data_IF_681340496171
#
_entry.id   IF_681340496171
#
_cell.length_a   1.000
_cell.length_b   1.000
_cell.length_c   1.000
_cell.angle_alpha   90.00
_cell.angle_beta   90.00
_cell.angle_gamma   90.00
#
_symmetry.space_group_name_H-M   'P 1'
#
loop_
_entity.id
_entity.type
_entity.pdbx_description
1 polymer ?
#
# COMPACT_ATOMS: atom_id res chain seq x y z
N UNK A 1 -12.22 1.16 -11.55
CA UNK A 1 -11.07 1.39 -11.02
C UNK A 1 -11.16 2.39 -9.41
N UNK A 2 -10.61 1.92 -8.76
CA UNK A 2 -10.43 2.28 -7.39
C UNK A 2 -9.14 3.67 -7.02
N UNK A 3 -9.95 4.99 -7.49
CA UNK A 3 -8.95 5.83 -6.82
C UNK A 3 -7.97 6.02 -5.83
N UNK A 4 -7.04 6.02 -5.69
CA UNK A 4 -5.99 5.63 -4.41
C UNK A 4 -5.82 6.90 -3.97
N UNK A 5 -6.54 7.33 -2.34
CA UNK A 5 -6.58 8.12 -1.64
C UNK A 5 -5.28 9.33 -1.78
N UNK A 6 -5.37 10.40 -1.98
CA UNK A 6 -3.94 11.24 -1.79
C UNK A 6 -3.18 11.52 -0.53
N UNK A 7 -3.29 11.19 0.52
CA UNK A 7 -2.70 11.18 1.49
C UNK A 7 -1.89 9.92 1.50
N UNK A 8 -2.49 8.91 0.94
CA UNK A 8 -1.68 7.00 0.93
C UNK A 8 -0.48 7.43 -0.45
N UNK A 9 -1.31 7.98 -1.57
CA UNK A 9 -0.18 8.08 -2.44
C UNK A 9 0.72 8.70 -2.32
N UNK A 10 0.56 10.31 -1.60
CA UNK A 10 1.76 11.01 -0.85
C UNK A 10 2.39 10.23 0.31
N UNK A 11 1.94 9.07 1.20
CA UNK A 11 2.79 8.78 2.19
C UNK A 11 3.62 7.75 1.23
N UNK A 12 3.15 7.16 0.22
CA UNK A 12 4.18 6.05 -0.50
C UNK A 12 5.34 6.52 -1.48
N UNK A 13 4.82 7.93 -1.57
CA UNK A 13 5.93 8.72 -2.18
C UNK A 13 6.92 8.69 -1.29
N UNK A 14 6.66 9.68 -0.44
CA UNK A 14 7.35 9.86 0.72
C UNK A 14 8.46 9.08 1.68
N UNK A 15 7.90 7.87 1.52
CA UNK A 15 8.57 6.41 1.96
C UNK A 15 9.73 6.29 0.96
N UNK A 16 9.33 6.18 -0.18
CA UNK A 16 10.42 5.56 -1.76
C UNK A 16 11.51 6.83 -1.84
N UNK A 17 10.79 8.42 -1.47
CA UNK A 17 11.94 9.71 -1.64
C UNK A 17 13.02 9.23 -3.05
N UNK A 18 11.47 9.91 -3.61
CA UNK A 18 12.64 9.85 -5.22
C UNK A 18 13.79 10.37 -5.33
N UNK A 19 14.83 10.08 -6.06
CA UNK A 19 15.81 10.86 -6.46
C UNK A 19 15.32 11.81 -7.93
N UNK A 20 16.37 12.69 -8.59
CA UNK A 20 16.47 13.52 -9.80
C UNK A 20 16.94 12.69 -11.03
N UNK A 21 17.56 11.69 -10.52
CA UNK A 21 17.42 10.56 -11.71
C UNK A 21 16.88 9.44 -12.03
N UNK A 22 15.89 9.50 -11.28
CA UNK A 22 15.25 8.42 -11.34
C UNK A 22 14.09 8.17 -12.39
N UNK A 23 13.76 6.46 -13.40
CA UNK A 23 12.81 6.92 -14.15
C UNK A 23 11.62 6.10 -13.58
N UNK A 24 10.22 6.59 -13.24
CA UNK A 24 9.29 6.26 -12.36
C UNK A 24 8.55 6.32 -12.96
N UNK A 25 7.74 4.74 -13.24
CA UNK A 25 6.84 3.92 -13.72
C UNK A 25 5.78 3.66 -12.91
N UNK A 26 4.33 3.76 -13.28
CA UNK A 26 2.95 3.39 -13.09
C UNK A 26 2.63 2.50 -14.07
N UNK A 27 2.59 1.21 -14.25
CA UNK A 27 1.66 0.66 -15.02
C UNK A 27 0.26 0.19 -15.16
N UNK A 28 -0.25 0.82 -14.29
CA UNK A 28 -1.67 0.77 -14.26
C UNK A 28 -2.34 2.33 -13.47
N UNK A 29 -1.28 3.40 -14.47
CA UNK A 29 -1.39 4.56 -13.79
C UNK A 29 -2.83 5.30 -13.56
N UNK A 30 -4.12 5.25 -14.09
CA UNK A 30 -5.33 5.83 -14.08
C UNK A 30 -5.29 7.04 -14.43
N UNK A 31 -5.71 7.89 -13.93
CA UNK A 31 -5.03 9.38 -13.75
C UNK A 31 -3.67 9.93 -13.41
N UNK A 32 -2.83 8.85 -13.21
CA UNK A 32 -1.55 9.37 -13.39
C UNK A 32 -1.26 9.72 -11.87
N UNK A 33 -2.01 9.87 -10.68
CA UNK A 33 -2.01 10.28 -9.21
C UNK A 33 -0.71 10.14 -8.57
N UNK A 34 -0.07 8.72 -8.86
CA UNK A 34 1.43 8.25 -8.43
C UNK A 34 2.73 9.53 -8.99
N UNK A 35 2.40 9.90 -10.54
CA UNK A 35 3.53 10.29 -11.24
C UNK A 35 3.50 11.56 -10.47
N UNK A 36 1.98 12.43 -10.59
CA UNK A 36 2.03 13.42 -10.11
C UNK A 36 1.87 13.42 -8.81
N UNK A 37 2.37 13.08 -7.94
CA UNK A 37 2.63 13.26 -6.65
C UNK A 37 3.97 13.46 -6.21
N UNK A 38 4.78 12.10 -7.01
CA UNK A 38 5.93 12.38 -7.28
C UNK A 38 6.67 13.60 -7.67
N UNK A 39 6.42 13.84 -9.19
CA UNK A 39 6.72 14.95 -9.40
C UNK A 39 6.49 16.32 -8.52
N UNK A 40 5.32 16.41 -7.92
CA UNK A 40 5.53 17.39 -6.90
C UNK A 40 5.79 17.87 -5.49
N UNK A 41 6.32 16.05 -4.94
CA UNK A 41 7.36 15.42 -4.11
C UNK A 41 8.50 16.26 -4.37
N UNK A 42 9.29 16.06 -5.79
CA UNK A 42 10.60 16.21 -6.44
C UNK A 42 10.81 18.18 -6.47
N UNK A 43 9.64 18.52 -6.69
CA UNK A 43 9.58 20.09 -7.09
C UNK A 43 9.46 20.58 -5.20
N UNK A 44 8.93 20.07 -5.04
CA UNK A 44 9.16 20.58 -3.51
C UNK A 44 10.85 20.22 -2.39
N UNK A 45 11.22 18.99 -2.20
CA UNK A 45 12.00 18.60 -1.60
C UNK A 45 13.85 18.72 -2.85
N UNK A 46 13.13 19.02 -4.01
CA UNK A 46 14.97 18.89 -5.09
C UNK A 46 14.80 19.51 -5.57
N UNK A 47 13.96 21.09 -5.78
CA UNK A 47 13.87 21.96 -6.76
C UNK A 47 15.47 22.29 -7.04
N UNK A 48 16.22 22.90 -6.41
CA UNK A 48 17.56 23.57 -6.79
C UNK A 48 18.41 22.66 -7.54
N UNK A 49 17.96 21.19 -6.72
CA UNK A 49 19.10 20.63 -7.76
C UNK A 49 18.48 20.05 -9.18
N UNK A 50 16.89 20.15 -9.41
CA UNK A 50 16.56 20.03 -10.94
C UNK A 50 16.45 21.07 -11.56
N UNK A 51 16.20 21.92 -11.19
CA UNK A 51 15.40 23.49 -11.84
C UNK A 51 16.63 24.42 -12.40
N UNK A 52 18.11 24.16 -11.60
CA UNK A 52 19.09 25.14 -11.65
C UNK A 52 20.24 24.29 -12.51
N UNK A 53 20.20 23.01 -12.80
CA UNK A 53 20.88 22.03 -13.78
C UNK A 53 20.06 22.04 -15.37
N UNK A 54 20.25 22.08 -16.16
CA UNK A 54 19.35 22.06 -17.56
C UNK A 54 19.73 20.62 -17.67
N UNK A 55 20.31 19.81 -17.66
CA UNK A 55 20.02 18.25 -17.89
C UNK A 55 19.20 17.64 -16.73
N UNK A 56 18.89 17.42 -15.47
CA UNK A 56 18.20 16.91 -15.11
C UNK A 56 16.60 17.64 -14.78
N UNK A 57 16.74 18.97 -15.24
CA UNK A 57 15.36 20.08 -15.36
C UNK A 57 15.21 18.94 -17.24
N UNK A 58 15.58 18.92 -17.90
CA UNK A 58 15.09 18.15 -19.20
C UNK A 58 14.78 16.77 -18.81
N UNK A 59 15.90 15.84 -17.89
CA UNK A 59 15.15 15.04 -17.88
C UNK A 59 13.71 14.81 -16.70
N UNK A 60 13.71 15.51 -16.17
CA UNK A 60 11.98 15.70 -15.13
C UNK A 60 10.94 16.04 -16.17
N UNK A 61 11.35 16.55 -17.17
CA UNK A 61 10.37 17.07 -17.79
C UNK A 61 9.42 16.28 -18.97
N UNK A 62 10.89 15.38 -19.44
CA UNK A 62 10.79 14.52 -20.58
C UNK A 62 10.82 13.19 -20.66
N UNK A 63 11.81 12.71 -19.37
CA UNK A 63 12.38 11.50 -19.51
C UNK A 63 11.86 10.70 -18.20
N UNK A 64 11.38 11.22 -16.94
CA UNK A 64 11.12 10.79 -15.60
C UNK A 64 9.97 10.26 -15.33
N UNK A 65 8.91 10.46 -16.02
CA UNK A 65 7.62 9.88 -15.60
C UNK A 65 6.74 9.13 -17.04
N UNK A 66 6.71 8.04 -16.37
CA UNK A 66 5.91 6.85 -17.44
C UNK A 66 4.61 6.10 -16.72
N UNK A 67 3.84 6.26 -17.32
CA UNK A 67 2.31 5.84 -17.30
C UNK A 67 1.70 4.98 -18.59
N UNK A 68 0.82 3.89 -17.87
CA UNK A 68 0.08 2.82 -19.05
C UNK A 68 -1.24 2.51 -18.19
N UNK A 69 -2.29 2.59 -19.13
CA UNK A 69 -3.21 2.25 -18.67
C UNK A 69 -4.09 1.50 -20.43
N UNK A 70 -5.14 1.13 -20.23
CA UNK A 70 -5.93 0.31 -21.37
C UNK A 70 -7.06 1.21 -21.18
N UNK A 71 -7.35 2.14 -20.49
CA UNK A 71 -8.41 3.52 -20.46
C UNK A 71 -8.35 4.36 -21.34
N UNK A 72 -8.53 5.12 -21.98
CA UNK A 72 -7.82 6.06 -22.99
C UNK A 72 -8.80 7.03 -22.63
N UNK A 73 -10.25 7.32 -21.70
CA UNK A 73 -10.11 8.19 -20.83
C UNK A 73 -8.99 8.48 -19.46
N UNK A 74 -9.05 7.56 -18.70
CA UNK A 74 -7.89 7.70 -17.89
C UNK A 74 -7.15 8.17 -18.33
N UNK A 75 -6.07 7.72 -19.19
CA UNK A 75 -4.96 8.48 -19.92
C UNK A 75 -5.25 9.96 -20.47
N UNK A 76 -5.82 10.26 -20.94
CA UNK A 76 -6.44 11.19 -21.78
C UNK A 76 -6.06 12.78 -20.05
N UNK A 77 -7.35 12.18 -18.86
CA UNK A 77 -7.19 12.71 -17.97
C UNK A 77 -5.38 13.12 -17.07
N UNK A 78 -5.08 11.78 -16.99
CA UNK A 78 -3.55 11.80 -16.21
C UNK A 78 -2.56 12.33 -17.39
N UNK A 79 -2.52 12.26 -18.59
CA UNK A 79 -1.55 13.09 -19.39
C UNK A 79 -2.04 14.57 -18.59
N UNK A 80 -3.28 15.27 -19.32
CA UNK A 80 -3.66 16.52 -18.63
C UNK A 80 -3.26 16.70 -17.42
N UNK A 81 -3.44 16.52 -16.28
CA UNK A 81 -3.23 16.19 -14.64
C UNK A 81 -1.71 16.38 -14.47
N UNK A 82 -0.80 15.20 -15.05
CA UNK A 82 0.94 15.99 -14.98
C UNK A 82 1.05 16.84 -16.04
N UNK A 83 0.91 17.37 -17.15
CA UNK A 83 0.80 18.57 -17.73
C UNK A 83 0.47 20.09 -16.53
N UNK A 84 -0.58 20.18 -16.16
CA UNK A 84 -1.27 20.89 -15.00
C UNK A 84 -0.38 20.99 -14.12
N UNK A 85 0.59 20.11 -13.67
CA UNK A 85 1.32 20.21 -12.57
C UNK A 85 2.76 20.01 -12.85
N UNK A 86 2.89 20.64 -14.00
CA UNK A 86 4.17 21.71 -14.77
C UNK A 86 5.22 20.10 -15.10
N UNK A 87 4.57 19.27 -15.77
CA UNK A 87 5.38 18.02 -16.40
C UNK A 87 5.10 18.22 -17.99
N UNK A 88 6.35 18.72 -18.83
CA UNK A 88 5.59 19.10 -20.25
C UNK A 88 5.21 17.95 -21.36
N UNK A 89 6.29 16.96 -21.06
CA UNK A 89 6.01 15.89 -22.01
C UNK A 89 6.04 14.44 -21.06
N UNK A 90 5.27 14.36 -20.55
CA UNK A 90 4.85 12.42 -19.13
C UNK A 90 4.87 11.82 -20.78
N UNK A 91 5.27 10.53 -20.53
CA UNK A 91 5.20 9.21 -21.00
C UNK A 91 3.62 8.58 -20.34
N UNK A 92 2.77 9.16 -21.05
CA UNK A 92 1.52 8.73 -20.74
C UNK A 92 1.27 7.55 -22.18
N UNK A 93 0.97 6.19 -22.04
CA UNK A 93 0.58 5.89 -23.14
C UNK A 93 -0.68 4.43 -22.35
N UNK A 94 -1.34 4.59 -23.88
CA UNK A 94 -2.50 3.10 -24.13
C UNK A 94 -1.43 1.71 -23.88
N UNK A 95 -1.61 0.99 -23.06
CA UNK A 95 -0.25 -0.35 -23.20
C UNK A 95 -1.16 -1.12 -22.38
N UNK A 96 -1.30 -2.37 -22.88
CA UNK A 96 -2.06 -3.59 -22.26
C UNK A 96 -0.33 -4.03 -21.49
N UNK A 97 -0.61 -3.72 -19.76
CA UNK A 97 1.15 -3.92 -19.49
C UNK A 97 1.60 -5.09 -19.16
N UNK A 98 0.14 -6.19 -19.25
CA UNK A 98 0.12 -7.55 -19.41
C UNK A 98 0.12 -8.65 -20.04
N UNK A 99 0.17 -8.18 -21.43
CA UNK A 99 0.44 -8.46 -22.43
C UNK A 99 1.73 -8.55 -23.16
N UNK A 100 2.27 -8.96 -24.32
CA UNK A 100 3.21 -9.19 -25.39
C UNK A 100 3.41 -7.38 -26.07
N UNK A 101 2.48 -6.54 -25.58
CA UNK A 101 2.51 -5.34 -26.25
C UNK A 101 3.52 -4.94 -25.19
N UNK A 102 3.75 -5.01 -24.19
CA UNK A 102 4.78 -4.24 -22.92
C UNK A 102 6.06 -5.27 -23.32
N UNK A 103 6.91 -4.70 -23.94
CA UNK A 103 8.37 -5.27 -24.13
C UNK A 103 9.36 -4.41 -23.15
N UNK A 104 8.61 -3.62 -21.88
CA UNK A 104 9.87 -3.55 -20.86
C UNK A 104 10.31 -4.17 -20.31
N UNK A 105 11.52 -3.87 -19.85
CA UNK A 105 12.78 -5.09 -19.01
C UNK A 105 13.53 -4.32 -18.80
N UNK A 106 14.19 -4.21 -17.00
CA UNK A 106 14.99 -3.56 -16.48
C UNK A 106 15.39 -2.13 -17.24
N UNK A 107 14.42 -1.38 -17.01
CA UNK A 107 13.85 0.14 -17.51
C UNK A 107 13.75 1.07 -16.66
N UNK A 108 13.00 1.08 -15.42
CA UNK A 108 12.83 1.90 -14.93
C UNK A 108 13.42 1.50 -13.28
N UNK A 109 13.61 2.72 -12.54
CA UNK A 109 14.35 2.67 -11.27
C UNK A 109 13.34 2.95 -10.15
N UNK A 110 11.90 3.15 -10.20
CA UNK A 110 11.11 3.24 -9.11
C UNK A 110 9.81 2.80 -10.16
N UNK A 111 9.10 1.68 -9.38
CA UNK A 111 7.63 1.37 -9.73
C UNK A 111 6.76 2.28 -8.21
N UNK A 112 5.62 2.89 -8.72
CA UNK A 112 4.70 3.54 -7.57
C UNK A 112 3.01 2.90 -7.94
N UNK A 113 3.08 1.76 -7.31
CA UNK A 113 1.56 1.10 -8.42
C UNK A 113 0.29 0.77 -7.50
N UNK A 114 -1.17 1.10 -7.64
CA UNK A 114 -2.25 0.00 -7.11
C UNK A 114 -2.85 -0.40 -8.75
N UNK A 115 -2.49 -1.61 -8.79
CA UNK A 115 -2.80 -2.48 -9.41
C UNK A 115 -4.11 -2.89 -9.19
N UNK A 116 -5.08 -3.14 -10.60
CA UNK A 116 -6.21 -3.88 -9.99
C UNK A 116 -5.99 -4.42 -9.27
N UNK A 117 -7.33 -5.12 -7.99
CA UNK A 117 -7.16 -5.72 -6.64
C UNK A 117 -7.77 -7.01 -7.18
N UNK A 118 -8.84 -7.34 -8.37
CA UNK A 118 -9.52 -8.91 -9.09
C UNK A 118 -9.24 -8.54 -10.51
N UNK A 119 -9.05 -9.47 -10.98
CA UNK A 119 -9.40 -9.68 -12.62
C UNK A 119 -8.35 -11.33 -13.08
N UNK A 120 -9.09 -11.56 -13.97
CA UNK A 120 -8.45 -12.87 -14.56
C UNK A 120 -8.27 -12.52 -16.20
N UNK A 121 -7.17 -13.17 -16.87
CA UNK A 121 -6.37 -13.26 -18.00
C UNK A 121 -6.92 -14.28 -18.54
N UNK A 122 -7.15 -14.55 -19.70
CA UNK A 122 -6.67 -15.70 -20.83
C UNK A 122 -5.27 -15.88 -20.54
N UNK A 123 -4.77 -17.04 -20.55
CA UNK A 123 -3.27 -17.15 -20.40
C UNK A 123 -2.58 -16.82 -22.07
N UNK A 124 -3.40 -17.23 -23.12
CA UNK A 124 -3.25 -16.52 -24.48
C UNK A 124 -2.63 -15.05 -24.64
N UNK A 125 -3.54 -14.25 -23.70
CA UNK A 125 -3.27 -12.89 -23.96
C UNK A 125 -1.95 -12.45 -22.61
N UNK A 126 -1.59 -13.05 -21.87
CA UNK A 126 -0.39 -12.90 -20.93
C UNK A 126 0.19 -12.75 -21.25
N UNK A 127 2.39 -12.51 -21.26
CA UNK A 127 3.13 -11.98 -21.68
C UNK A 127 3.82 -13.18 -21.18
N UNK A 128 4.50 -14.20 -21.40
CA UNK A 128 4.66 -15.77 -21.87
C UNK A 128 5.97 -15.81 -19.95
N UNK A 129 6.82 -14.39 -20.57
CA UNK A 129 7.67 -14.50 -19.59
C UNK A 129 7.36 -14.00 -18.28
N UNK A 130 6.16 -13.18 -18.13
CA UNK A 130 5.53 -13.30 -16.83
C UNK A 130 5.00 -14.39 -16.33
N UNK A 131 4.18 -15.22 -17.34
CA UNK A 131 4.12 -17.15 -16.34
C UNK A 131 5.22 -17.65 -16.27
N UNK A 132 6.45 -17.49 -16.69
CA UNK A 132 7.61 -18.19 -16.10
C UNK A 132 7.76 -18.29 -14.48
N UNK A 133 7.74 -16.72 -13.93
CA UNK A 133 7.87 -16.79 -12.27
C UNK A 133 6.37 -17.19 -11.60
N UNK A 134 5.39 -16.87 -12.24
CA UNK A 134 4.31 -17.50 -11.49
C UNK A 134 3.22 -17.47 -12.62
N UNK A 135 2.90 -19.11 -12.72
CA UNK A 135 1.49 -19.29 -13.76
C UNK A 135 0.14 -19.46 -13.23
N UNK A 136 -0.23 -17.90 -13.63
CA UNK A 136 -1.70 -17.70 -12.75
C UNK A 136 -2.35 -16.97 -14.11
N UNK A 137 -3.81 -16.98 -13.99
CA UNK A 137 -4.73 -16.12 -14.59
C UNK A 137 -4.72 -14.21 -13.95
N UNK A 138 -4.53 -14.55 -12.36
CA UNK A 138 -4.86 -13.02 -11.55
C UNK A 138 -4.10 -12.28 -11.78
N UNK A 139 -4.76 -11.65 -11.89
CA UNK A 139 -4.12 -10.09 -12.42
C UNK A 139 -3.07 -9.31 -11.68
N UNK A 140 -3.63 -9.34 -10.13
CA UNK A 140 -2.72 -8.96 -9.02
C UNK A 140 -1.57 -9.56 -8.72
N UNK A 141 -0.93 -10.70 -9.01
CA UNK A 141 -0.08 -11.72 -9.02
C UNK A 141 0.90 -11.22 -10.33
N UNK A 142 0.27 -11.37 -11.23
CA UNK A 142 0.69 -10.76 -12.83
C UNK A 142 1.56 -9.42 -12.41
N UNK A 143 0.93 -8.81 -12.07
CA UNK A 143 1.40 -7.16 -11.79
C UNK A 143 2.79 -7.16 -11.07
N UNK A 144 2.86 -8.18 -9.92
CA UNK A 144 3.91 -7.94 -9.04
C UNK A 144 5.02 -8.75 -10.41
N UNK A 145 4.55 -10.13 -10.79
CA UNK A 145 5.51 -10.33 -11.35
C UNK A 145 6.13 -9.02 -13.00
N UNK A 146 5.66 -8.28 -13.22
CA UNK A 146 5.77 -7.58 -13.83
C UNK A 146 6.33 -6.42 -13.42
N UNK A 147 6.37 -5.99 -12.41
CA UNK A 147 6.95 -5.30 -11.40
C UNK A 147 8.86 -5.89 -11.32
N UNK A 148 8.81 -6.99 -11.50
CA UNK A 148 9.94 -7.54 -11.34
C UNK A 148 10.80 -7.69 -13.17
N UNK A 149 9.97 -7.92 -13.79
CA UNK A 149 10.59 -7.98 -15.04
C UNK A 149 10.75 -5.91 -15.60
N UNK A 150 10.38 -5.08 -14.92
CA UNK A 150 10.48 -3.99 -15.89
C UNK A 150 11.53 -3.14 -14.56
N UNK A 151 11.64 -3.45 -13.47
CA UNK A 151 12.72 -3.01 -12.77
C UNK A 151 13.88 -3.19 -13.32
N UNK A 152 14.72 -2.10 -12.79
CA UNK A 152 16.45 -2.40 -12.58
C UNK A 152 16.85 -3.02 -12.09
N UNK A 153 18.02 -3.41 -11.90
CA UNK A 153 18.84 -4.09 -10.67
C UNK A 153 19.00 -3.16 -9.86
N UNK A 154 18.69 -3.07 -8.58
CA UNK A 154 18.30 -1.69 -7.66
C UNK A 154 17.63 -1.11 -7.83
N UNK A 155 16.53 -1.32 -8.48
CA UNK A 155 15.10 -0.50 -8.49
C UNK A 155 14.35 -0.88 -7.32
N UNK A 156 13.41 0.04 -6.99
CA UNK A 156 12.58 -0.07 -6.09
C UNK A 156 11.10 -0.20 -6.35
N UNK A 157 10.22 -0.74 -5.75
CA UNK A 157 9.09 -1.20 -6.08
C UNK A 157 8.52 -0.54 -4.65
N UNK A 158 6.99 0.37 -4.75
CA UNK A 158 6.19 0.45 -3.63
C UNK A 158 4.79 0.05 -4.17
N UNK A 159 3.92 -1.06 -3.73
CA UNK A 159 2.59 -1.39 -4.08
C UNK A 159 1.82 -1.45 -3.63
N UNK A 160 0.33 -1.38 -3.98
CA UNK A 160 -0.79 -1.35 -2.97
C UNK A 160 -1.26 -3.08 -3.45
N UNK A 161 -1.44 -3.75 -2.49
CA UNK A 161 -1.79 -5.09 -3.13
C UNK A 161 -3.23 -5.23 -1.88
N UNK A 162 -4.25 -6.15 -2.40
CA UNK A 162 -5.12 -7.00 -1.37
C UNK A 162 -3.98 -7.91 -0.95
N UNK A 163 -5.04 -8.22 0.84
CA UNK A 163 -4.22 -8.99 1.59
C UNK A 163 -4.48 -10.33 0.83
N UNK A 164 -5.33 -10.82 0.33
CA UNK A 164 -4.97 -12.22 -0.44
C UNK A 164 -4.14 -12.64 -1.12
N UNK A 165 -3.22 -11.54 -1.41
CA UNK A 165 -1.86 -11.44 -2.06
C UNK A 165 -1.05 -12.19 -0.88
N UNK A 166 -1.11 -11.97 0.61
CA UNK A 166 -0.06 -12.31 1.31
C UNK A 166 -0.48 -13.17 1.97
N UNK A 167 -1.49 -14.14 1.89
CA UNK A 167 -1.65 -15.20 2.99
C UNK A 167 -2.07 -16.42 1.83
N UNK A 168 -2.79 -15.64 0.66
CA UNK A 168 -3.21 -16.63 -0.49
C UNK A 168 -2.40 -17.99 -0.29
N UNK A 169 -3.51 -19.51 -0.33
CA UNK A 169 -2.49 -20.01 -0.38
C UNK A 169 -2.22 -21.28 -1.35
N UNK A 170 -2.58 -20.88 -2.28
CA UNK A 170 -2.71 -21.51 -4.46
C UNK A 170 -1.13 -21.19 -4.39
N UNK A 171 -0.75 -22.19 -5.25
CA UNK A 171 1.27 -22.40 -5.57
C UNK A 171 1.58 -20.97 -6.31
N UNK A 172 0.41 -20.60 -6.92
CA UNK A 172 1.06 -19.30 -7.55
C UNK A 172 1.19 -17.86 -6.46
N UNK A 173 -0.04 -17.64 -5.23
CA UNK A 173 0.45 -17.00 -4.17
C UNK A 173 1.90 -17.12 -4.10
N UNK A 174 2.19 -18.41 -3.33
CA UNK A 174 3.33 -19.06 -2.73
C UNK A 174 4.61 -18.44 -3.42
N UNK A 175 4.56 -18.74 -4.86
CA UNK A 175 5.70 -18.87 -5.49
C UNK A 175 5.74 -17.36 -5.99
N UNK A 176 5.67 -16.40 -6.00
CA UNK A 176 5.81 -14.81 -6.03
C UNK A 176 5.88 -14.57 -4.51
N UNK A 177 5.64 -14.34 -3.52
CA UNK A 177 6.06 -14.48 -2.44
C UNK A 177 7.38 -14.54 -2.08
N UNK A 178 7.77 -16.27 -2.41
CA UNK A 178 8.83 -16.89 -2.16
C UNK A 178 9.93 -15.94 -3.35
N UNK A 179 9.67 -15.61 -4.57
CA UNK A 179 9.93 -14.74 -5.41
C UNK A 179 10.55 -13.36 -5.27
N UNK A 180 9.81 -13.12 -4.32
CA UNK A 180 10.26 -11.39 -3.30
C UNK A 180 11.07 -11.70 -2.13
N UNK A 181 10.68 -12.74 -1.54
CA UNK A 181 11.60 -13.09 -0.26
C UNK A 181 12.88 -13.54 -0.57
N UNK A 182 13.65 -14.14 -1.06
CA UNK A 182 13.89 -15.28 -1.66
C UNK A 182 14.90 -14.80 -2.27
N UNK A 183 15.18 -14.29 -3.87
CA UNK A 183 15.34 -13.38 -4.64
C UNK A 183 15.66 -12.11 -4.88
N UNK A 184 14.57 -11.65 -4.08
CA UNK A 184 14.83 -9.90 -3.75
C UNK A 184 14.98 -9.27 -2.60
N UNK A 185 15.08 -8.24 -2.05
CA UNK A 185 15.09 -7.40 -1.26
C UNK A 185 13.55 -6.89 -0.55
N UNK A 186 12.67 -7.95 0.25
CA UNK A 186 11.62 -7.06 0.75
C UNK A 186 12.53 -6.70 1.38
N UNK A 187 11.27 -5.41 1.76
CA UNK A 187 11.60 -4.30 2.91
C UNK A 187 10.99 -3.99 3.91
N UNK A 188 9.79 -3.83 3.41
CA UNK A 188 8.49 -3.65 4.42
C UNK A 188 6.80 -3.77 3.44
N UNK A 189 6.48 -4.28 4.74
CA UNK A 189 4.98 -4.59 4.72
C UNK A 189 3.95 -3.93 5.51
N UNK A 190 3.54 -3.16 5.32
CA UNK A 190 2.40 -2.06 5.72
C UNK A 190 0.97 -2.02 5.58
N UNK A 191 0.16 -2.99 6.77
CA UNK A 191 -1.27 -3.46 6.76
C UNK A 191 -1.81 -2.10 6.40
N UNK A 192 -2.91 -2.43 5.92
CA UNK A 192 -4.21 -1.00 5.70
C UNK A 192 -5.35 -1.69 6.65
N UNK A 193 -6.35 -0.84 7.40
CA UNK A 193 -7.03 -1.41 7.45
C UNK A 193 -8.34 -1.30 6.50
N UNK A 194 -9.26 -1.72 6.29
CA UNK A 194 -10.58 -2.06 5.65
C UNK A 194 -11.24 -0.75 5.88
N UNK A 195 -11.35 -0.15 5.00
CA UNK A 195 -12.25 1.08 4.73
C UNK A 195 -11.49 2.54 4.25
N UNK A 196 -9.74 1.95 4.29
CA UNK A 196 -8.91 3.11 3.63
C UNK A 196 -9.52 3.65 2.00
N UNK A 197 -10.00 2.53 1.08
CA UNK A 197 -10.18 2.48 -0.34
C UNK A 197 -12.22 2.99 -0.59
N UNK A 198 -12.51 2.85 0.89
CA UNK A 198 -14.19 3.47 0.68
C UNK A 198 -14.39 5.02 -0.21
N UNK A 199 -15.38 4.95 -0.69
CA UNK A 199 -16.86 4.31 -0.72
C UNK A 199 -16.36 3.17 -1.90
N UNK A 200 -15.40 3.17 -2.51
CA UNK A 200 -15.15 2.04 -3.84
C UNK A 200 -14.77 0.84 -3.00
N UNK A 201 -14.21 0.50 -2.11
CA UNK A 201 -13.80 -0.95 -1.66
C UNK A 201 -13.50 -1.12 0.00
N UNK A 202 -14.31 -1.81 -0.04
CA UNK A 202 -13.90 -2.61 2.02
C UNK A 202 -13.17 -3.21 2.15
N UNK A 203 -12.17 -3.96 1.29
CA UNK A 203 -11.42 -4.64 1.36
C UNK A 203 -9.83 -4.58 2.65
N UNK A 204 -9.43 -5.19 2.94
CA UNK A 204 -8.37 -4.98 3.95
C UNK A 204 -7.01 -5.03 2.45
N UNK A 205 -5.85 -4.29 2.93
CA UNK A 205 -5.04 -4.13 1.50
C UNK A 205 -3.51 -4.02 2.54
N UNK A 206 -2.52 -3.88 1.68
CA UNK A 206 -0.81 -4.00 2.16
C UNK A 206 -0.27 -3.50 1.09
N UNK A 207 0.78 -2.43 1.32
CA UNK A 207 1.77 -1.70 0.47
C UNK A 207 2.73 -2.60 1.12
N UNK A 208 3.57 -3.17 -0.43
CA UNK A 208 4.92 -3.98 -0.33
C UNK A 208 5.68 -2.89 -1.06
N UNK A 209 6.77 -3.28 -0.16
CA UNK A 209 7.97 -2.33 -0.64
C UNK A 209 8.91 -3.60 -0.99
N UNK A 210 9.48 -3.42 -1.78
CA UNK A 210 10.85 -4.25 -2.34
C UNK A 210 11.85 -4.10 -3.40
N UNK A 211 12.92 -4.17 -3.09
CA UNK A 211 14.00 -3.88 -4.32
C UNK A 211 14.06 -4.82 -5.38
N UNK A 212 14.46 -4.72 -6.27
CA UNK A 212 15.30 -5.87 -7.37
C UNK A 212 16.09 -6.10 -7.18
N UNK A 213 17.01 -7.19 -6.39
CA UNK A 213 18.32 -7.14 -6.72
C UNK A 213 19.02 -8.82 -7.60
N UNK A 214 17.89 -9.61 -7.86
CA UNK A 214 17.99 -10.77 -8.30
C UNK A 214 18.80 -11.83 -7.84
N UNK A 215 19.45 -11.56 -6.35
CA UNK A 215 20.26 -12.30 -5.94
C UNK A 215 20.40 -12.46 -4.08
N UNK A 216 19.09 -12.17 -3.81
CA UNK A 216 18.02 -12.22 -2.60
C UNK A 216 18.33 -10.77 -1.38
N UNK A 217 18.85 -10.91 -0.29
CA UNK A 217 19.06 -9.38 0.25
C UNK A 217 18.18 -8.98 1.71
N UNK A 218 17.27 -9.87 1.37
CA UNK A 218 15.80 -10.00 2.62
C UNK A 218 16.59 -10.75 4.15
N UNK A 219 16.90 -9.69 4.80
CA UNK A 219 17.28 -10.12 6.10
C UNK A 219 16.48 -10.27 7.17
N UNK A 220 15.52 -9.21 7.69
CA UNK A 220 14.62 -8.76 8.11
C UNK A 220 13.33 -7.72 7.17
N UNK A 221 12.10 -8.38 7.65
CA UNK A 221 11.22 -7.37 6.68
C UNK A 221 10.54 -6.41 7.87
N UNK A 222 10.74 -5.09 7.78
CA UNK A 222 9.84 -4.58 8.62
C UNK A 222 8.09 -4.66 8.20
N UNK A 223 7.03 -4.34 9.39
CA UNK A 223 5.77 -4.56 9.43
C UNK A 223 5.20 -3.78 10.16
N UNK A 224 4.26 -3.01 9.31
CA UNK A 224 3.71 -1.71 10.42
C UNK A 224 2.26 -2.17 9.91
N UNK A 225 1.20 -2.40 11.28
CA UNK A 225 0.21 -2.60 11.61
C UNK A 225 -0.91 -0.91 11.55
N UNK A 226 -1.14 -0.72 10.32
CA UNK A 226 -1.97 0.69 10.23
C UNK A 226 -3.47 0.44 10.75
N UNK A 227 -3.66 1.48 11.69
CA UNK A 227 -4.99 1.43 11.82
C UNK A 227 -5.98 2.69 11.83
N UNK A 228 -5.24 3.92 11.41
CA UNK A 228 -5.80 4.91 11.02
C UNK A 228 -4.76 5.77 9.93
N UNK A 229 -5.92 6.38 8.87
CA UNK A 229 -5.30 7.48 7.88
C UNK A 229 -5.29 8.70 7.83
N UNK A 230 -5.78 9.01 9.00
CA UNK A 230 -6.55 10.45 9.55
C UNK A 230 -8.20 10.84 8.71
N UNK A 231 -8.60 9.30 8.17
CA UNK A 231 -10.35 9.42 8.37
C UNK A 231 -10.89 8.74 8.90
N UNK A 232 -12.36 8.65 8.94
CA UNK A 232 -12.92 7.60 9.08
C UNK A 232 -13.12 6.68 8.10
N UNK A 233 -13.00 5.68 8.57
CA UNK A 233 -13.35 4.08 7.91
C UNK A 233 -14.68 3.83 7.51
N UNK A 234 -15.35 4.66 7.30
CA UNK A 234 -16.91 4.58 7.03
C UNK A 234 -17.06 5.55 5.58
N UNK A 235 -18.16 5.20 4.56
CA UNK A 235 -18.20 5.71 3.78
C UNK A 235 -17.91 7.38 3.31
N UNK A 236 -18.25 7.93 4.73
CA UNK A 236 -17.73 9.25 4.08
C UNK A 236 -16.85 10.35 4.64
N UNK A 237 -15.69 9.05 5.14
CA UNK A 237 -14.25 9.41 5.13
C UNK A 237 -13.72 10.84 5.75
N UNK A 238 -14.69 10.87 6.75
CA UNK A 238 -14.72 12.04 7.38
C UNK A 238 -12.95 12.65 8.23
N UNK A 239 -12.43 13.63 8.02
CA UNK A 239 -11.28 14.11 9.27
C UNK A 239 -11.49 13.61 10.32
N UNK A 240 -10.49 12.80 11.14
CA UNK A 240 -10.12 12.45 12.41
C UNK A 240 -8.90 12.90 12.73
N UNK A 241 -8.96 12.58 14.47
CA UNK A 241 -7.19 13.04 14.92
C UNK A 241 -6.50 11.43 14.86
N UNK A 242 -6.83 10.51 14.72
CA UNK A 242 -6.18 9.32 14.84
C UNK A 242 -5.54 9.04 13.10
N UNK A 243 -3.98 9.67 12.87
CA UNK A 243 -3.26 9.16 11.63
C UNK A 243 -1.80 8.65 12.00
N UNK A 244 -1.85 7.24 11.62
CA UNK A 244 -0.43 6.57 11.52
C UNK A 244 0.16 6.83 10.14
N UNK A 245 0.46 7.92 9.47
CA UNK A 245 1.25 8.26 8.54
C UNK A 245 2.15 8.85 8.80
N UNK A 246 2.44 9.84 9.69
CA UNK A 246 3.50 10.83 10.13
C UNK A 246 4.56 9.72 10.86
N UNK A 247 3.84 8.24 11.99
CA UNK A 247 4.62 7.52 12.26
C UNK A 247 4.95 6.71 11.50
N UNK A 248 4.64 6.40 10.81
CA UNK A 248 5.09 5.20 9.75
C UNK A 248 6.31 5.81 8.77
N UNK A 249 6.36 6.97 8.59
CA UNK A 249 7.11 7.98 7.85
C UNK A 249 8.40 7.99 8.45
N UNK A 250 8.19 8.62 9.61
CA UNK A 250 9.45 8.69 11.08
C UNK A 250 10.09 7.46 10.85
N UNK A 251 9.20 6.49 11.30
CA UNK A 251 9.62 4.70 11.54
C UNK A 251 10.71 4.30 10.14
N UNK A 252 10.20 4.45 8.86
CA UNK A 252 10.34 3.93 7.71
C UNK A 252 11.79 4.73 7.71
N UNK A 253 12.22 5.44 7.81
CA UNK A 253 13.55 6.80 7.75
C UNK A 253 14.27 6.35 8.68
N UNK A 254 14.12 5.36 9.81
CA UNK A 254 14.87 4.95 10.66
C UNK A 254 14.84 3.61 11.41
N UNK A 255 14.72 2.71 10.09
CA UNK A 255 14.26 1.18 10.13
C UNK A 255 15.61 0.56 11.02
N UNK A 256 16.68 1.07 11.02
CA UNK A 256 17.31 0.46 12.08
C UNK A 256 17.22 0.51 13.74
N UNK A 257 16.38 1.65 13.99
CA UNK A 257 15.76 1.82 15.13
C UNK A 257 14.65 0.36 15.65
N UNK A 258 14.06 0.05 14.79
CA UNK A 258 12.93 -0.96 14.33
C UNK A 258 13.09 -2.03 15.02
N UNK A 259 14.79 -2.56 15.45
CA UNK A 259 15.04 -3.92 15.53
C UNK A 259 14.87 -4.80 17.25
N UNK A 260 14.99 -3.91 17.43
CA UNK A 260 14.64 -3.54 19.00
C UNK A 260 13.05 -3.99 19.48
N UNK A 261 12.04 -3.59 19.11
CA UNK A 261 10.81 -3.58 18.84
C UNK A 261 10.29 -5.04 19.18
N UNK A 262 9.07 -5.13 19.93
CA UNK A 262 8.30 -5.90 20.02
C UNK A 262 7.64 -6.48 19.02
N UNK A 263 6.60 -7.48 19.42
CA UNK A 263 6.13 -8.01 18.10
C UNK A 263 4.23 -7.81 18.66
N UNK A 264 4.42 -6.96 19.88
CA UNK A 264 3.23 -6.01 20.47
C UNK A 264 2.89 -5.49 19.86
N UNK A 265 3.57 -4.45 19.33
CA UNK A 265 3.91 -3.12 19.01
C UNK A 265 3.27 -3.14 17.68
N UNK A 266 2.82 -1.62 17.56
CA UNK A 266 2.58 -1.10 15.46
C UNK A 266 3.19 -1.94 14.56
N UNK A 267 4.44 -1.46 15.39
CA UNK A 267 5.47 -2.05 13.94
C UNK A 267 6.66 -2.53 14.63
N UNK A 268 7.14 -3.82 13.80
CA UNK A 268 8.24 -4.88 14.37
C UNK A 268 9.06 -4.99 13.31
N UNK A 269 10.21 -5.76 13.34
CA UNK A 269 11.20 -6.19 12.76
C UNK A 269 10.76 -7.79 12.94
N UNK A 270 10.42 -8.67 11.41
CA UNK A 270 10.32 -10.38 11.28
C UNK A 270 11.36 -10.54 10.58
N UNK A 271 12.66 -11.36 11.38
CA UNK A 271 13.59 -12.46 10.34
C UNK A 271 13.20 -13.60 8.87
N UNK A 272 13.98 -13.01 8.32
CA UNK A 272 13.50 -13.82 6.92
C UNK A 272 13.13 -14.89 7.12
N UNK A 273 13.69 -15.92 8.20
CA UNK A 273 13.85 -17.27 8.55
C UNK A 273 12.36 -17.61 8.74
N UNK A 274 11.86 -16.49 9.75
CA UNK A 274 10.16 -16.65 10.40
C UNK A 274 9.37 -16.64 9.25
N UNK A 275 9.52 -16.05 8.34
CA UNK A 275 8.73 -16.02 7.13
C UNK A 275 8.84 -17.03 6.35
N UNK A 276 10.15 -17.55 6.26
CA UNK A 276 10.02 -18.96 5.25
C UNK A 276 9.65 -20.32 6.21
N UNK A 277 9.59 -20.17 7.66
CA UNK A 277 9.24 -21.43 8.16
C UNK A 277 7.92 -21.37 8.53
N UNK A 278 7.14 -19.96 7.80
CA UNK A 278 5.54 -19.97 7.88
C UNK A 278 5.00 -19.57 6.67
N UNK A 279 5.90 -20.90 5.56
CA UNK A 279 4.97 -21.12 4.02
C UNK A 279 4.91 -19.27 3.67
N UNK A 280 6.57 -18.72 3.92
CA UNK A 280 6.71 -16.93 3.03
C UNK A 280 4.72 -16.17 3.06
N UNK A 281 4.23 -16.96 4.26
CA UNK A 281 3.19 -15.94 4.43
C UNK A 281 3.51 -14.37 5.29
N UNK A 282 2.88 -13.42 4.55
CA UNK A 282 3.16 -12.30 4.30
C UNK A 282 2.08 -11.19 5.44
N UNK A 283 1.24 -11.97 5.96
CA UNK A 283 -0.22 -11.51 6.75
C UNK A 283 0.72 -11.16 8.14
N UNK A 284 0.48 -9.52 8.44
CA UNK A 284 0.88 -9.18 9.32
C UNK A 284 0.14 -10.05 11.12
N UNK A 285 -0.87 -10.33 11.22
CA UNK A 285 -1.39 -11.54 12.18
C UNK A 285 -0.64 -12.36 12.49
N UNK A 286 0.17 -13.13 11.67
CA UNK A 286 0.65 -14.09 11.32
C UNK A 286 1.93 -13.82 12.58
N UNK A 287 2.68 -12.62 12.63
CA UNK A 287 3.72 -12.18 13.44
C UNK A 287 3.32 -11.29 14.87
N UNK A 288 2.50 -10.54 14.82
CA UNK A 288 1.92 -9.86 15.67
C UNK A 288 1.32 -10.48 16.97
N UNK A 289 2.19 -10.55 18.12
CA UNK A 289 1.76 -10.83 19.06
C UNK A 289 0.51 -9.91 19.40
N UNK A 290 -0.08 -10.76 20.52
CA UNK A 290 -1.17 -9.72 21.54
C UNK A 290 -0.40 -10.34 22.60
N UNK A 291 -0.54 -8.60 23.85
CA UNK A 291 -0.50 -8.77 24.72
C UNK A 291 -1.90 -8.96 25.78
N UNK A 292 -1.66 -10.44 26.18
CA UNK A 292 -3.46 -10.59 26.86
C UNK A 292 -3.13 -10.18 28.21
N UNK A 293 -3.96 -8.61 28.41
CA UNK A 293 -4.10 -8.51 29.89
C UNK A 293 -5.28 -8.55 30.18
N UNK A 294 -5.16 -9.45 31.44
CA UNK A 294 -6.30 -9.98 32.42
C UNK A 294 -7.70 -8.75 31.94
N UNK A 295 -8.68 -8.55 31.90
CA UNK A 295 -9.61 -7.72 32.71
C UNK A 295 -10.00 -8.31 34.22
N UNK A 296 -9.88 -7.81 34.66
CA UNK A 296 -10.05 -7.35 35.58
C UNK A 296 -11.87 -7.16 35.99
N UNK A 297 -12.70 -8.12 35.66
CA UNK A 297 -14.30 -7.54 36.29
C UNK A 297 -14.28 -7.61 37.76
N UNK A 298 -15.09 -6.50 37.43
CA UNK A 298 -15.74 -6.11 39.35
C UNK A 298 -16.87 -7.74 39.82
N UNK A 299 -16.15 -7.76 41.38
CA UNK A 299 -16.98 -9.54 41.50
C UNK A 299 -18.77 -8.81 40.92
N UNK A 300 -18.97 -10.27 41.01
CA UNK A 300 -20.38 -10.01 40.21
C UNK A 300 -21.60 -9.63 41.60
N UNK A 301 -21.02 -9.56 43.01
CA UNK A 301 -21.89 -8.66 43.50
C UNK A 301 -22.11 -7.02 43.31
N UNK A 302 -21.51 -6.67 43.14
CA UNK A 302 -21.08 -5.44 42.39
C UNK A 302 -21.65 -4.68 41.23
N UNK A 303 -21.23 -5.62 40.02
CA UNK A 303 -22.53 -5.74 38.68
C UNK A 303 -23.67 -5.57 39.23
N UNK A 304 -23.95 -6.69 39.94
CA UNK A 304 -25.56 -6.75 40.70
C UNK A 304 -26.25 -5.71 41.52
N UNK A 305 -25.22 -4.97 42.04
CA UNK A 305 -25.80 -4.11 42.84
C UNK A 305 -25.63 -2.91 41.58
N UNK A 306 -25.02 -2.64 41.22
CA UNK A 306 -25.33 -1.40 39.86
C UNK A 306 -26.25 -1.56 39.50
N UNK A 307 -26.30 -2.95 38.40
CA UNK A 307 -27.76 -3.02 37.96
C UNK A 307 -28.53 -2.26 38.34
N UNK A 308 -29.19 -3.49 39.86
CA UNK A 308 -30.21 -3.00 40.43
C UNK A 308 -30.26 -1.30 40.52
N UNK A 309 -29.41 -0.75 41.03
CA UNK A 309 -29.21 1.22 40.92
C UNK A 309 -29.70 1.49 39.67
N UNK A 310 -29.22 0.53 38.76
CA UNK A 310 -30.14 1.48 37.55
C UNK A 310 -31.20 1.09 37.35
N UNK A 311 -32.11 -0.02 37.52
CA UNK A 311 -33.25 -0.32 37.65
C UNK A 311 -34.37 0.46 38.42
N UNK A 312 -33.97 0.85 39.59
CA UNK A 312 -34.58 1.83 40.51
C UNK A 312 -34.22 3.52 39.58
N UNK A 313 -33.44 3.71 39.17
CA UNK A 313 -33.43 4.81 38.67
C UNK A 313 -34.15 5.00 37.43
N UNK A 314 -34.06 4.30 36.28
CA UNK A 314 -35.49 3.78 35.37
C UNK A 314 -36.76 3.48 36.20
N UNK A 315 -37.10 3.78 37.10
CA UNK A 315 -38.04 3.10 37.55
C UNK A 315 -38.77 4.90 37.69
N UNK A 316 -37.53 5.49 38.43
CA UNK A 316 -38.07 6.89 38.79
C UNK A 316 -38.34 8.09 37.70
N UNK A 317 -37.49 7.45 36.61
CA UNK A 317 -37.55 8.17 34.93
C UNK A 317 -39.08 8.12 34.96
N UNK A 318 -38.93 6.66 34.79
CA UNK A 318 -40.55 6.09 34.30
C UNK A 318 -41.90 6.99 34.49
N UNK A 319 -41.75 6.94 36.37
CA UNK A 319 -42.87 7.69 36.92
C UNK A 319 -42.90 8.78 36.87
N UNK A 320 -41.78 10.07 36.44
CA UNK A 320 -41.56 11.12 36.12
C UNK A 320 -42.19 10.99 34.87
N UNK A 321 -41.95 10.90 33.99
CA UNK A 321 -42.55 10.58 32.67
C UNK A 321 -43.96 10.43 32.82
N UNK A 322 -44.55 9.36 33.07
CA UNK A 322 -45.73 8.92 33.24
C UNK A 322 -46.50 9.95 33.65
N UNK A 323 -46.28 10.88 35.11
CA UNK A 323 -46.65 12.05 35.36
C UNK A 323 -46.88 13.11 34.25
N UNK A 324 -45.70 13.35 33.88
CA UNK A 324 -45.48 14.52 32.72
C UNK A 324 -46.61 14.30 31.53
N UNK A 325 -46.84 12.92 30.99
CA UNK A 325 -47.76 12.64 30.41
C UNK A 325 -49.38 12.52 30.38
N UNK A 326 -49.53 12.93 32.01
CA UNK A 326 -50.93 12.98 32.28
C UNK A 326 -51.53 11.16 32.11
N UNK A 327 -50.84 10.03 32.44
CA UNK A 327 -51.19 8.81 32.29
C UNK A 327 -51.67 8.48 33.49
#
# INVERSE_FOLDING_TARGET
>A
QFRTPRHIIRMMVELMDPSSDEMICDPACGTSGFLVASGEYLKEKKKEEIFYDKQKKDHYMNHMFYGYDMDRTMLRIGAMNMMTHGIDNPFIEYRDSLSDQNQDKEKYSLVLANPPFKGSLDAESVSGDLLKVCKTKKTELLFLTLFLRILKIGGRCACIVPDGVLFGSSTAHKAIRKEIVENQRLVAVISMPSGVFKPYAGVSTAILIFTKTDHGGTDHVWFYDMTADGLSLDDKRSPIADNDIPDIIERFKNLDKEMDRKRTDKSFMVPKQDIVDNDYDLSINKYKEIEYVPVEYPPTSEIMANIRELEMEIGKEMDELERLLEL
#
